data_IF_653088580787
#
_entry.id   IF_653088580787
#
_cell.length_a   1.000
_cell.length_b   1.000
_cell.length_c   1.000
_cell.angle_alpha   90.00
_cell.angle_beta   90.00
_cell.angle_gamma   90.00
#
_symmetry.space_group_name_H-M   'P 1'
#
loop_
_entity.id
_entity.type
_entity.pdbx_description
1 polymer ?
#
# COMPACT_ATOMS: atom_id res chain seq x y z
N UNK A 1 3.65 -0.18 8.13
CA UNK A 1 4.80 -1.14 8.67
C UNK A 1 6.14 -0.26 7.67
N UNK A 2 7.34 -0.16 8.54
CA UNK A 2 8.44 0.24 7.40
C UNK A 2 8.73 -0.84 7.02
N UNK A 3 9.23 -1.12 5.28
CA UNK A 3 10.11 -1.84 4.82
C UNK A 3 11.06 -1.40 3.65
N UNK A 4 11.73 -1.96 2.94
CA UNK A 4 12.53 -1.97 2.21
C UNK A 4 12.21 -2.81 0.99
N UNK A 5 12.40 -2.19 -0.08
CA UNK A 5 12.21 -2.59 -1.67
C UNK A 5 12.65 -3.07 -2.05
N UNK A 6 13.16 -4.58 -2.34
CA UNK A 6 14.71 -5.06 -2.46
C UNK A 6 14.62 -4.95 -4.07
N UNK A 7 14.00 -4.58 -5.00
CA UNK A 7 13.70 -4.54 -6.70
C UNK A 7 14.36 -3.13 -6.65
N UNK A 8 14.38 -2.15 -5.89
CA UNK A 8 14.72 -0.62 -5.86
C UNK A 8 15.82 -0.23 -4.99
N UNK A 9 16.29 -0.88 -4.09
CA UNK A 9 16.88 -0.48 -2.77
C UNK A 9 16.50 0.74 -2.39
N UNK A 10 15.27 0.69 -1.72
CA UNK A 10 14.64 1.84 -0.96
C UNK A 10 14.04 1.59 0.13
N UNK A 11 13.34 2.52 1.10
CA UNK A 11 13.10 2.09 2.03
C UNK A 11 11.70 2.95 1.68
N UNK A 12 10.34 2.21 2.27
CA UNK A 12 8.95 2.33 1.98
C UNK A 12 7.73 2.01 3.07
N UNK A 13 6.71 2.74 3.25
CA UNK A 13 5.76 2.20 3.89
C UNK A 13 4.75 1.20 3.08
N UNK A 14 4.79 0.24 3.98
CA UNK A 14 4.13 -1.01 3.86
C UNK A 14 2.55 -1.36 4.47
N UNK A 15 1.38 -1.28 3.63
CA UNK A 15 -0.09 -1.39 4.58
C UNK A 15 0.02 -2.82 3.77
N UNK A 16 -0.21 -3.72 5.14
CA UNK A 16 -0.25 -5.20 4.92
C UNK A 16 -1.99 -5.35 5.18
N UNK A 17 -2.65 -5.47 4.46
CA UNK A 17 -4.30 -6.07 4.69
C UNK A 17 -4.48 -6.96 5.66
N UNK A 18 -4.81 -7.33 6.63
CA UNK A 18 -5.10 -9.04 7.45
C UNK A 18 -5.82 -9.87 6.63
N UNK A 19 -5.12 -11.21 6.90
CA UNK A 19 -5.83 -12.31 5.78
C UNK A 19 -7.27 -12.46 6.32
N UNK A 20 -7.52 -12.64 7.45
CA UNK A 20 -9.21 -12.54 7.56
C UNK A 20 -9.76 -11.69 6.55
N UNK A 21 -9.16 -10.35 6.35
CA UNK A 21 -10.25 -9.20 5.94
C UNK A 21 -10.03 -9.27 4.04
N UNK A 22 -9.03 -10.09 3.95
CA UNK A 22 -8.33 -10.70 2.22
C UNK A 22 -9.48 -11.70 1.69
N UNK A 23 -9.95 -12.13 2.60
CA UNK A 23 -11.06 -13.16 2.32
C UNK A 23 -12.46 -12.53 1.74
N UNK A 24 -12.71 -10.86 2.36
CA UNK A 24 -14.02 -10.35 1.90
C UNK A 24 -13.59 -9.50 0.87
N UNK A 25 -14.60 -9.52 -0.10
CA UNK A 25 -14.31 -9.17 -1.13
C UNK A 25 -14.70 -7.40 -0.97
N UNK A 26 -15.35 -6.89 -0.33
CA UNK A 26 -16.08 -5.99 0.12
C UNK A 26 -14.45 -4.99 0.64
N UNK A 27 -13.89 -5.38 1.61
CA UNK A 27 -12.64 -5.08 1.99
C UNK A 27 -12.09 -4.85 1.11
N UNK A 28 -10.98 -5.63 0.21
CA UNK A 28 -10.14 -5.97 -0.86
C UNK A 28 -10.67 -4.97 -1.58
N UNK A 29 -12.00 -4.24 -1.83
CA UNK A 29 -12.36 -3.32 -2.73
C UNK A 29 -11.97 -2.35 -2.35
N UNK A 30 -12.83 -1.99 -1.37
CA UNK A 30 -12.71 -0.67 -0.47
C UNK A 30 -10.59 -0.47 -0.46
N UNK A 31 -9.91 -1.55 0.00
CA UNK A 31 -8.60 -1.07 0.16
C UNK A 31 -8.09 -0.63 -1.41
N UNK A 32 -8.53 -1.31 -2.23
CA UNK A 32 -7.57 -1.23 -3.78
C UNK A 32 -8.24 0.14 -3.98
N UNK A 33 -9.43 0.76 -3.93
CA UNK A 33 -10.47 1.65 -4.03
C UNK A 33 -9.24 2.70 -3.22
N UNK A 34 -9.18 2.71 -1.97
CA UNK A 34 -8.52 3.92 -1.82
C UNK A 34 -7.04 4.43 -1.86
N UNK A 35 -6.76 3.03 -2.73
CA UNK A 35 -4.81 3.50 -2.91
C UNK A 35 -5.43 4.16 -4.60
N UNK A 36 -5.79 3.52 -5.38
CA UNK A 36 -6.47 4.17 -6.48
C UNK A 36 -6.84 5.60 -6.37
N UNK A 37 -7.53 5.99 -5.23
CA UNK A 37 -7.92 7.15 -4.99
C UNK A 37 -7.08 8.14 -4.28
N UNK A 38 -5.30 7.66 -3.75
CA UNK A 38 -4.33 8.39 -3.65
C UNK A 38 -3.24 8.22 -4.41
N UNK A 39 -3.43 7.25 -5.47
CA UNK A 39 -2.06 7.01 -6.65
C UNK A 39 -2.79 8.06 -7.76
N UNK A 40 -4.10 8.80 -7.99
CA UNK A 40 -4.36 10.21 -8.91
C UNK A 40 -3.74 10.89 -8.46
N UNK A 41 -3.88 11.71 -7.67
CA UNK A 41 -2.83 12.48 -6.85
C UNK A 41 -2.05 13.02 -6.79
N UNK A 42 -0.82 13.74 -7.35
CA UNK A 42 0.15 14.16 -7.38
C UNK A 42 -0.14 15.64 -6.88
N UNK A 43 0.51 15.18 -5.95
CA UNK A 43 1.08 16.75 -4.84
C UNK A 43 1.76 16.42 -3.96
N UNK A 44 2.96 17.33 -3.44
CA UNK A 44 3.62 17.10 -2.70
C UNK A 44 3.75 17.08 -0.94
N UNK A 45 2.01 16.83 -1.11
CA UNK A 45 1.25 16.75 0.28
C UNK A 45 0.59 15.73 0.35
N UNK A 46 0.56 14.90 -0.13
CA UNK A 46 -0.15 13.37 -0.57
C UNK A 46 0.87 12.39 -0.57
N UNK A 47 0.76 11.44 0.18
CA UNK A 47 1.51 10.16 -0.08
C UNK A 47 1.64 9.66 -1.15
N UNK A 48 2.43 9.20 -2.04
CA UNK A 48 2.87 8.48 -2.74
C UNK A 48 2.32 7.14 -2.98
N UNK A 49 1.39 6.49 -3.98
CA UNK A 49 1.24 4.92 -3.75
C UNK A 49 2.14 4.39 -5.08
N UNK A 50 3.45 3.68 -4.88
CA UNK A 50 4.22 3.02 -5.91
C UNK A 50 3.73 1.81 -6.40
N UNK A 51 3.10 1.11 -5.39
CA UNK A 51 2.62 -0.56 -5.87
C UNK A 51 1.64 -1.08 -5.01
N UNK A 52 0.75 -2.16 -5.50
CA UNK A 52 -0.27 -3.00 -4.68
C UNK A 52 -0.19 -4.18 -5.75
N UNK A 53 -0.22 -5.18 -4.47
CA UNK A 53 0.10 -6.52 -4.82
C UNK A 53 -1.08 -7.72 -3.72
N UNK A 54 -0.86 -8.52 -4.29
CA UNK A 54 -1.35 -10.13 -3.61
C UNK A 54 -0.17 -11.42 -3.42
N UNK A 55 0.11 -11.73 -2.40
CA UNK A 55 0.88 -12.83 -2.36
C UNK A 55 0.34 -13.87 -1.32
N UNK A 56 -0.28 -15.30 -1.81
CA UNK A 56 -0.91 -16.14 -0.92
C UNK A 56 -2.07 -15.54 -0.27
N UNK A 57 -2.30 -15.17 1.03
CA UNK A 57 -3.31 -14.84 2.00
C UNK A 57 -3.05 -13.20 2.03
N UNK A 58 -2.25 -12.71 1.72
CA UNK A 58 -1.60 -11.11 1.92
C UNK A 58 -2.17 -10.45 0.48
N UNK A 59 -2.86 -9.42 0.94
CA UNK A 59 -2.79 -7.86 -0.11
C UNK A 59 -2.11 -6.85 0.89
N UNK A 60 -1.16 -6.33 -0.19
CA UNK A 60 -0.14 -5.13 0.00
C UNK A 60 -0.82 -4.00 -0.40
N UNK A 61 0.16 -2.65 0.13
CA UNK A 61 0.07 -1.67 -0.79
C UNK A 61 1.21 -0.75 -0.37
N UNK A 62 2.55 -0.76 -1.72
CA UNK A 62 3.78 -0.31 -1.21
C UNK A 62 3.49 1.20 -1.49
N UNK A 63 4.00 2.15 -0.29
CA UNK A 63 3.64 3.84 -0.85
C UNK A 63 5.20 4.07 -0.18
N UNK A 64 5.10 5.82 -0.46
CA UNK A 64 5.90 6.43 0.25
C UNK A 64 6.09 6.26 1.90
N UNK A 65 7.46 6.27 2.19
CA UNK A 65 7.47 6.42 3.58
C UNK A 65 8.04 7.73 3.83
N UNK A 66 6.91 8.47 4.78
CA UNK A 66 7.57 9.45 5.71
C UNK A 66 8.15 9.22 6.92
N UNK A 67 9.05 9.63 6.72
CA UNK A 67 9.85 9.60 8.58
C UNK A 67 9.44 10.79 9.39
N UNK A 68 9.25 10.25 10.32
CA UNK A 68 8.62 10.94 11.68
C UNK A 68 7.49 11.43 11.69
N UNK A 69 6.65 10.99 10.80
CA UNK A 69 5.11 10.59 11.32
C UNK A 69 5.16 9.56 12.48
#
# INVERSE_FOLDING_TARGET
YRAVDTRLDRVLALKVMHPTLATDATFVERFIREAKSVARLDHPNVVQVFDQGAEGAYVYLAMEYIAGC
#
